data_IF_382331009115
#
_entry.id   IF_382331009115
#
_cell.length_a   1.000
_cell.length_b   1.000
_cell.length_c   1.000
_cell.angle_alpha   90.00
_cell.angle_beta   90.00
_cell.angle_gamma   90.00
#
_symmetry.space_group_name_H-M   'P 1'
#
loop_
_entity.id
_entity.type
_entity.pdbx_description
1 polymer ?
#
# COMPACT_ATOMS: atom_id res chain seq x y z
N UNK A 1 6.97 -2.33 60.05
CA UNK A 1 7.34 -0.82 59.04
C UNK A 1 9.23 -1.41 59.00
N UNK A 2 9.11 -1.63 57.77
CA UNK A 2 10.33 -2.51 56.79
C UNK A 2 10.80 -1.66 55.55
N UNK A 3 11.65 -0.15 55.42
CA UNK A 3 11.59 0.11 54.05
C UNK A 3 12.07 -1.04 53.09
N UNK A 4 12.23 -1.19 51.81
CA UNK A 4 12.89 -1.93 51.19
C UNK A 4 13.27 -0.43 50.10
N UNK A 5 14.54 -0.38 49.58
CA UNK A 5 15.69 0.18 48.87
C UNK A 5 15.80 -0.48 47.87
N UNK A 6 15.19 0.30 46.97
CA UNK A 6 14.75 -0.29 45.18
C UNK A 6 15.90 0.38 44.40
N UNK A 7 16.94 -0.05 44.16
CA UNK A 7 18.38 -0.13 43.71
C UNK A 7 17.85 0.30 41.95
N UNK A 8 18.84 1.40 41.68
CA UNK A 8 18.45 1.63 40.30
C UNK A 8 19.58 1.27 39.12
N UNK A 9 19.11 -0.13 39.05
CA UNK A 9 19.80 -0.40 37.94
C UNK A 9 19.94 0.49 36.78
N UNK A 10 21.44 0.59 36.28
CA UNK A 10 21.86 1.66 35.38
C UNK A 10 22.24 0.83 34.04
N UNK A 11 21.09 0.84 32.89
CA UNK A 11 21.52 0.04 31.85
C UNK A 11 22.26 0.53 30.58
N UNK A 12 23.70 -0.07 30.85
CA UNK A 12 24.61 -0.08 29.67
C UNK A 12 24.19 -0.17 28.34
N UNK A 13 23.80 0.81 27.83
CA UNK A 13 23.53 0.81 26.15
C UNK A 13 25.07 0.55 25.41
N UNK A 14 25.20 -1.00 25.22
CA UNK A 14 26.33 -0.90 24.29
C UNK A 14 26.17 -0.10 22.97
N UNK A 15 26.99 0.77 22.93
CA UNK A 15 27.48 1.40 20.89
C UNK A 15 27.81 0.11 20.43
N UNK A 16 26.75 -0.10 19.48
CA UNK A 16 26.81 -1.05 18.41
C UNK A 16 28.04 -0.22 17.63
N UNK A 17 29.00 -0.56 16.89
CA UNK A 17 30.29 -0.51 16.54
C UNK A 17 29.80 0.24 15.28
N UNK A 18 31.33 1.01 15.10
CA UNK A 18 30.85 1.97 13.71
C UNK A 18 31.30 1.31 12.71
N UNK A 19 30.25 1.45 11.61
CA UNK A 19 30.38 0.83 10.47
C UNK A 19 30.98 1.64 9.62
N UNK A 20 32.05 0.74 9.38
CA UNK A 20 33.32 1.71 8.43
C UNK A 20 32.47 2.13 6.80
N UNK A 21 32.38 2.90 7.14
CA UNK A 21 32.22 4.00 5.44
C UNK A 21 32.87 3.99 4.71
N UNK A 22 33.00 4.01 3.57
CA UNK A 22 33.89 3.92 2.65
C UNK A 22 34.02 6.40 2.43
N UNK A 23 34.91 6.05 1.77
CA UNK A 23 34.96 7.38 2.16
C UNK A 23 34.15 8.45 0.47
N UNK A 24 33.55 9.93 1.33
CA UNK A 24 32.73 10.03 -0.06
C UNK A 24 33.47 10.59 -0.89
N UNK A 25 33.04 10.41 -2.48
CA UNK A 25 33.24 11.12 -3.89
C UNK A 25 32.92 11.98 -4.46
N UNK A 26 31.65 12.41 -3.72
CA UNK A 26 30.78 13.62 -3.96
C UNK A 26 29.82 13.21 -3.40
N UNK A 27 28.43 14.66 -3.38
CA UNK A 27 27.71 14.95 -2.55
C UNK A 27 26.15 15.81 -3.78
N UNK A 28 25.56 14.96 -4.00
CA UNK A 28 24.16 16.05 -4.34
C UNK A 28 23.37 16.28 -3.60
N UNK A 29 23.31 17.42 -3.32
CA UNK A 29 22.06 18.64 -2.35
C UNK A 29 20.56 18.76 -3.23
N UNK A 30 19.75 17.94 -2.03
CA UNK A 30 18.26 18.30 -2.45
C UNK A 30 17.57 18.92 -1.68
N UNK A 31 16.65 19.94 -2.00
CA UNK A 31 15.99 20.64 -0.80
C UNK A 31 14.45 20.73 -1.79
N UNK A 32 13.19 20.63 -1.01
CA UNK A 32 11.92 20.95 -1.28
C UNK A 32 11.90 22.55 -2.15
N UNK A 33 13.00 23.78 -1.60
CA UNK A 33 13.27 24.71 -1.96
C UNK A 33 14.34 25.21 -2.98
N UNK A 34 14.78 23.62 -3.08
CA UNK A 34 15.95 24.13 -4.43
C UNK A 34 15.30 24.32 -5.60
N UNK A 35 16.33 24.27 -6.84
CA UNK A 35 15.90 24.53 -8.09
C UNK A 35 16.67 23.30 -8.78
N UNK A 36 15.93 23.20 -10.04
CA UNK A 36 16.60 21.87 -10.58
C UNK A 36 17.37 22.39 -11.96
N UNK A 37 17.66 23.72 -12.32
CA UNK A 37 18.93 24.33 -12.80
C UNK A 37 19.93 24.26 -12.09
N UNK A 38 19.94 23.94 -10.63
CA UNK A 38 21.15 24.29 -9.77
C UNK A 38 22.15 23.15 -10.46
N UNK A 39 23.87 23.42 -9.62
CA UNK A 39 24.17 22.43 -10.15
C UNK A 39 24.31 21.28 -9.10
N UNK A 40 23.67 20.80 -7.86
CA UNK A 40 23.58 20.39 -7.00
C UNK A 40 24.81 19.96 -6.03
N UNK A 41 25.89 20.90 -6.05
CA UNK A 41 27.26 20.48 -5.61
C UNK A 41 27.46 21.03 -3.99
N UNK A 42 26.39 21.60 -3.96
CA UNK A 42 26.08 22.50 -2.10
C UNK A 42 24.53 22.33 -2.44
N UNK A 43 24.97 22.65 -0.39
CA UNK A 43 23.40 22.93 0.39
C UNK A 43 22.41 24.33 -0.52
N UNK A 44 23.71 25.47 -1.40
CA UNK A 44 23.39 27.09 -1.46
C UNK A 44 22.38 26.85 -2.87
N UNK A 45 23.38 25.66 -3.41
CA UNK A 45 22.85 25.23 -5.37
C UNK A 45 22.50 23.61 -5.34
N UNK A 46 21.59 23.51 -4.35
CA UNK A 46 20.42 22.17 -4.18
C UNK A 46 19.68 21.99 -5.42
N UNK A 47 19.57 20.75 -6.04
CA UNK A 47 18.43 20.72 -6.59
C UNK A 47 17.02 20.56 -6.07
N UNK A 48 15.99 20.79 -6.57
CA UNK A 48 14.67 20.31 -6.39
C UNK A 48 14.03 19.17 -6.22
N UNK A 49 14.14 18.28 -7.47
CA UNK A 49 13.75 17.09 -7.35
C UNK A 49 14.37 16.29 -7.49
N UNK A 50 13.87 14.87 -7.16
CA UNK A 50 14.73 13.52 -6.15
C UNK A 50 14.80 13.06 -8.31
N UNK A 51 14.08 13.42 -9.54
CA UNK A 51 14.32 12.59 -10.44
C UNK A 51 15.51 13.63 -10.93
N UNK A 52 15.75 15.00 -11.03
CA UNK A 52 16.83 15.91 -11.26
C UNK A 52 18.14 15.22 -10.10
N UNK A 53 18.10 14.86 -8.81
CA UNK A 53 19.51 14.33 -8.34
C UNK A 53 19.97 13.01 -9.15
N UNK A 54 19.05 12.48 -9.50
CA UNK A 54 18.94 10.47 -9.81
C UNK A 54 19.70 10.91 -11.14
N UNK A 55 19.14 12.11 -11.84
CA UNK A 55 20.09 12.26 -13.30
C UNK A 55 21.73 12.38 -13.10
N UNK A 56 22.16 13.37 -11.81
CA UNK A 56 23.14 14.26 -11.52
C UNK A 56 24.00 12.80 -11.36
N UNK A 57 23.40 12.01 -10.03
CA UNK A 57 24.28 10.76 -10.12
C UNK A 57 24.76 9.65 -10.93
N UNK A 58 24.05 9.56 -12.28
CA UNK A 58 24.25 8.99 -13.55
C UNK A 58 25.59 9.32 -13.91
N UNK A 59 25.88 10.42 -14.01
CA UNK A 59 26.82 11.21 -14.58
C UNK A 59 28.30 11.10 -13.68
N UNK A 60 28.16 10.89 -12.22
CA UNK A 60 28.92 10.50 -10.91
C UNK A 60 29.67 8.85 -10.74
N UNK A 61 28.47 8.18 -11.45
CA UNK A 61 28.53 6.69 -10.44
C UNK A 61 29.65 5.61 -11.65
N UNK A 62 29.99 6.21 -12.48
CA UNK A 62 30.59 5.46 -13.31
C UNK A 62 32.15 4.88 -13.30
N UNK A 63 32.66 5.79 -12.56
CA UNK A 63 34.31 5.78 -11.97
C UNK A 63 34.59 5.75 -10.66
N UNK A 64 33.40 5.27 -9.47
CA UNK A 64 33.70 5.63 -8.20
C UNK A 64 34.45 5.44 -7.74
N UNK A 65 35.36 5.97 -7.18
CA UNK A 65 36.57 6.03 -5.68
C UNK A 65 35.75 6.33 -4.43
N UNK A 66 34.95 6.18 -4.11
CA UNK A 66 34.15 6.95 -2.88
C UNK A 66 32.51 6.85 -3.26
N UNK A 67 31.84 6.42 -2.48
CA UNK A 67 30.32 6.56 -2.17
C UNK A 67 30.01 8.09 -3.04
N UNK A 68 29.07 7.86 -3.62
CA UNK A 68 28.16 9.11 -4.16
C UNK A 68 26.90 9.30 -3.00
N UNK A 69 27.11 10.19 -2.50
CA UNK A 69 25.94 10.50 -1.72
C UNK A 69 24.76 11.94 -2.12
N UNK A 70 23.35 11.20 -2.35
CA UNK A 70 22.71 12.54 -2.29
C UNK A 70 21.78 12.76 -1.23
N UNK A 71 22.17 13.87 -0.57
CA UNK A 71 21.79 14.23 0.43
C UNK A 71 20.82 15.42 0.50
N UNK A 72 19.05 14.95 1.43
CA UNK A 72 17.67 15.39 1.42
C UNK A 72 18.00 16.13 2.55
N UNK A 73 17.72 17.60 2.08
CA UNK A 73 17.18 18.46 3.54
C UNK A 73 15.99 18.10 3.72
N UNK A 74 15.82 18.91 4.70
CA UNK A 74 14.38 18.88 6.05
C UNK A 74 13.18 19.07 5.07
N UNK A 75 11.73 18.63 4.96
CA UNK A 75 10.56 18.81 4.89
C UNK A 75 10.21 17.64 3.40
N UNK A 76 9.06 18.03 2.63
CA UNK A 76 8.12 17.37 1.58
C UNK A 76 8.55 17.76 0.89
N UNK A 77 8.77 15.76 -0.11
CA UNK A 77 9.27 15.93 -1.65
C UNK A 77 8.02 15.54 -2.34
N UNK A 78 7.04 16.55 -2.55
CA UNK A 78 5.88 15.98 -3.59
C UNK A 78 6.67 15.46 -5.26
N UNK A 79 6.13 14.11 -4.78
CA UNK A 79 6.08 13.56 -6.20
C UNK A 79 4.94 13.83 -7.34
N UNK A 80 5.50 13.62 -8.54
CA UNK A 80 4.46 13.58 -9.83
C UNK A 80 4.82 12.35 -10.14
N UNK A 81 5.86 11.87 -10.48
CA UNK A 81 5.99 10.53 -10.69
C UNK A 81 6.54 9.65 -9.99
N UNK A 82 7.32 8.64 -9.66
CA UNK A 82 8.15 7.54 -9.00
C UNK A 82 9.28 7.46 -9.08
N UNK A 83 10.33 7.31 -8.62
CA UNK A 83 11.41 7.64 -8.46
C UNK A 83 11.83 6.09 -8.86
N UNK A 84 12.05 6.00 -10.22
CA UNK A 84 12.70 4.61 -10.99
C UNK A 84 13.99 4.35 -11.16
N UNK A 85 14.44 3.09 -10.68
CA UNK A 85 15.69 2.70 -10.42
C UNK A 85 15.89 2.09 -11.12
N UNK A 86 17.14 1.59 -12.04
CA UNK A 86 17.37 0.60 -13.27
C UNK A 86 19.05 0.60 -12.71
N UNK A 87 19.99 -0.29 -13.37
CA UNK A 87 21.04 -0.63 -13.56
C UNK A 87 22.09 0.68 -13.47
N UNK A 88 21.67 1.84 -14.23
CA UNK A 88 22.23 2.74 -14.46
C UNK A 88 22.63 4.19 -13.04
N UNK A 89 21.65 3.16 -11.53
CA UNK A 89 22.05 4.27 -10.93
C UNK A 89 22.98 3.37 -9.02
N UNK A 90 22.55 2.29 -10.13
CA UNK A 90 24.13 1.44 -9.13
C UNK A 90 24.72 2.21 -8.81
N UNK A 91 25.70 1.71 -7.64
CA UNK A 91 27.22 2.19 -7.26
C UNK A 91 28.19 1.05 -7.92
N UNK A 92 29.34 1.35 -8.35
CA UNK A 92 30.39 1.10 -9.34
C UNK A 92 31.72 0.88 -8.04
N UNK A 93 32.75 0.00 -8.49
CA UNK A 93 34.03 -0.36 -7.47
C UNK A 93 33.69 -0.78 -6.44
N UNK A 94 32.62 -1.75 -5.83
CA UNK A 94 32.31 -1.65 -4.61
C UNK A 94 32.16 -0.14 -3.36
N UNK A 95 31.35 0.60 -4.14
CA UNK A 95 30.72 1.84 -3.60
C UNK A 95 29.49 1.67 -3.67
N UNK A 96 29.05 2.46 -2.88
CA UNK A 96 27.42 2.92 -3.03
C UNK A 96 26.80 4.16 -3.46
N UNK A 97 25.57 3.77 -4.07
CA UNK A 97 24.65 5.28 -4.38
C UNK A 97 23.95 5.41 -2.82
N UNK A 98 24.70 6.12 -2.09
CA UNK A 98 23.10 6.63 -0.99
C UNK A 98 22.67 7.78 -0.64
N UNK A 99 21.37 7.48 -0.75
CA UNK A 99 20.06 8.63 -0.37
C UNK A 99 20.13 8.48 1.22
N UNK A 100 20.38 9.99 1.19
CA UNK A 100 20.52 9.79 2.78
C UNK A 100 19.10 11.44 3.30
N UNK A 101 18.83 11.48 4.49
CA UNK A 101 18.71 12.67 5.30
C UNK A 101 20.08 13.25 5.56
N UNK A 102 20.19 14.43 5.78
CA UNK A 102 20.88 15.69 6.42
C UNK A 102 21.06 15.64 7.62
N UNK A 103 21.85 15.72 8.42
CA UNK A 103 21.94 16.09 9.90
C UNK A 103 20.50 16.37 10.07
N UNK A 104 19.76 15.55 11.05
CA UNK A 104 18.88 15.81 11.91
C UNK A 104 17.82 16.12 11.15
N UNK A 105 17.65 16.29 9.88
CA UNK A 105 16.43 16.45 8.82
C UNK A 105 15.77 15.04 8.97
N UNK A 106 14.06 15.27 8.05
CA UNK A 106 13.04 14.16 8.39
C UNK A 106 12.09 14.71 6.91
N UNK A 107 13.03 14.52 5.80
CA UNK A 107 12.69 14.32 4.55
C UNK A 107 11.53 13.38 4.42
N UNK A 108 10.18 13.59 3.64
CA UNK A 108 9.01 13.11 3.36
C UNK A 108 8.88 12.62 1.58
N UNK A 109 9.01 11.97 1.14
CA UNK A 109 9.03 11.33 0.06
C UNK A 109 7.35 10.62 -0.24
N UNK A 110 6.58 11.95 -0.60
CA UNK A 110 5.37 12.27 -0.76
C UNK A 110 4.38 12.05 -2.10
N UNK A 111 3.61 10.83 -2.14
CA UNK A 111 2.97 10.27 -3.64
C UNK A 111 1.98 10.71 -3.48
N UNK A 112 1.35 12.09 -2.41
CA UNK A 112 -0.09 12.41 -2.25
C UNK A 112 -0.19 14.32 -2.76
N UNK A 113 -1.66 14.36 -2.99
CA UNK A 113 -1.61 15.81 -3.14
C UNK A 113 -2.34 16.39 -1.95
N UNK A 114 -2.36 18.13 -1.70
CA UNK A 114 -2.94 18.51 -0.56
C UNK A 114 -3.93 19.05 -1.16
N UNK A 115 -4.93 18.71 -0.19
CA UNK A 115 -6.58 18.83 -0.37
C UNK A 115 -6.55 20.59 0.60
N UNK A 116 -7.40 21.37 -0.41
CA UNK A 116 -7.82 23.28 0.56
C UNK A 116 -8.83 23.72 -0.25
N UNK A 117 -9.27 24.64 0.49
CA UNK A 117 -10.44 25.30 0.38
C UNK A 117 -11.71 24.48 0.93
N UNK A 118 -11.20 24.25 2.16
CA UNK A 118 -12.36 23.75 2.81
C UNK A 118 -13.66 24.52 2.85
N UNK A 119 -15.02 24.02 3.06
CA UNK A 119 -15.98 24.98 3.09
C UNK A 119 -17.10 24.14 3.97
N UNK A 120 -17.80 24.78 5.29
CA UNK A 120 -18.71 23.73 5.99
C UNK A 120 -20.09 23.71 4.65
N UNK A 121 -20.58 22.78 4.38
CA UNK A 121 -21.65 22.63 3.60
C UNK A 121 -23.40 22.07 4.51
N UNK A 122 -22.83 21.14 5.31
CA UNK A 122 -23.79 21.52 6.62
C UNK A 122 -23.45 21.54 7.99
N UNK A 123 -24.22 22.18 8.62
CA UNK A 123 -23.81 22.84 10.06
C UNK A 123 -23.98 21.91 11.27
N UNK A 124 -25.39 21.37 10.89
CA UNK A 124 -26.27 19.82 11.43
C UNK A 124 -25.31 18.76 11.73
N UNK A 125 -24.42 18.64 10.53
CA UNK A 125 -23.96 17.17 10.72
C UNK A 125 -22.57 18.06 10.83
N UNK A 126 -21.73 18.85 11.20
CA UNK A 126 -20.23 19.18 10.56
C UNK A 126 -19.61 18.98 9.62
N UNK A 127 -20.22 18.83 8.54
CA UNK A 127 -19.80 18.13 7.23
C UNK A 127 -19.37 19.66 6.43
N UNK A 128 -18.19 19.23 6.21
CA UNK A 128 -17.23 19.84 5.24
C UNK A 128 -17.02 19.33 3.69
N UNK A 129 -16.65 20.10 2.46
CA UNK A 129 -16.28 19.81 1.34
C UNK A 129 -15.06 20.48 1.38
N UNK A 130 -14.21 19.96 0.01
CA UNK A 130 -13.27 21.21 -0.44
C UNK A 130 -13.43 20.45 -2.16
N UNK A 131 -13.01 21.33 -2.69
CA UNK A 131 -12.78 20.68 -4.62
C UNK A 131 -11.35 19.84 -4.57
N UNK A 132 -11.42 18.86 -5.43
CA UNK A 132 -9.75 18.05 -5.74
C UNK A 132 -9.56 18.07 -7.34
N UNK A 133 -8.34 17.70 -7.54
CA UNK A 133 -8.35 17.86 -9.14
C UNK A 133 -9.13 17.04 -10.28
N UNK A 134 -9.06 17.09 -10.88
CA UNK A 134 -10.24 16.25 -11.68
C UNK A 134 -9.97 14.95 -11.99
N UNK A 135 -10.52 13.70 -12.15
CA UNK A 135 -10.04 12.74 -11.85
C UNK A 135 -9.31 12.30 -11.07
N UNK A 136 -9.28 12.60 -9.59
CA UNK A 136 -8.37 12.15 -8.35
C UNK A 136 -9.19 10.71 -8.15
N UNK A 137 -8.56 9.93 -7.98
CA UNK A 137 -9.34 8.61 -7.43
C UNK A 137 -8.02 8.18 -6.21
N UNK A 138 -8.57 8.10 -4.98
CA UNK A 138 -7.67 7.50 -4.31
C UNK A 138 -8.80 6.02 -3.16
N UNK A 139 -8.14 5.27 -2.10
CA UNK A 139 -8.87 4.83 -1.20
C UNK A 139 -8.16 5.65 0.51
N UNK A 140 -7.03 6.51 0.49
CA UNK A 140 -6.82 7.24 1.65
C UNK A 140 -7.26 8.58 1.75
N UNK A 141 -7.67 9.40 2.80
CA UNK A 141 -7.60 10.31 3.20
C UNK A 141 -6.69 10.85 4.78
N UNK A 142 -5.67 12.00 5.01
CA UNK A 142 -4.90 12.13 6.14
C UNK A 142 -5.47 13.42 6.55
N UNK A 143 -6.01 13.87 8.00
CA UNK A 143 -6.00 14.92 8.25
C UNK A 143 -4.93 14.91 9.81
N UNK A 144 -4.15 16.11 9.37
CA UNK A 144 -2.72 16.21 10.20
C UNK A 144 -2.22 15.18 10.13
N UNK A 145 -1.79 14.39 9.23
CA UNK A 145 -0.77 13.25 9.45
C UNK A 145 -1.94 11.56 10.16
N UNK A 146 -3.22 12.15 10.66
CA UNK A 146 -3.95 11.09 10.96
C UNK A 146 -5.00 10.22 9.34
N UNK A 147 -4.68 8.92 9.30
CA UNK A 147 -5.82 8.49 8.28
C UNK A 147 -6.99 8.92 8.65
N UNK A 148 -8.11 9.25 8.40
CA UNK A 148 -9.59 9.04 7.93
C UNK A 148 -10.38 8.41 7.59
N UNK A 149 -11.42 7.36 8.14
CA UNK A 149 -12.16 6.35 8.06
C UNK A 149 -12.77 7.15 6.17
N UNK A 150 -12.49 5.63 5.29
CA UNK A 150 -13.75 5.85 4.36
C UNK A 150 -15.38 6.04 4.60
N UNK A 151 -16.11 6.28 4.25
CA UNK A 151 -17.49 6.42 4.51
C UNK A 151 -17.92 5.14 4.48
N UNK A 152 -18.39 4.40 5.38
CA UNK A 152 -18.69 2.69 5.87
C UNK A 152 -20.01 2.28 6.69
N UNK A 153 -20.87 1.23 6.54
CA UNK A 153 -21.85 0.99 7.41
C UNK A 153 -22.52 -0.10 6.82
N UNK A 154 -23.29 -0.62 7.80
CA UNK A 154 -24.40 -1.97 7.23
C UNK A 154 -25.21 -1.86 6.52
N UNK A 155 -25.12 -2.69 5.50
CA UNK A 155 -26.35 -2.35 4.34
C UNK A 155 -27.53 -1.99 4.76
N UNK A 156 -28.35 -1.01 4.31
CA UNK A 156 -29.66 -1.05 4.65
C UNK A 156 -30.42 -1.56 4.86
N UNK A 157 -30.38 -2.42 4.09
CA UNK A 157 -31.55 -3.91 3.46
C UNK A 157 -30.48 -5.27 3.71
N UNK A 158 -31.84 -5.85 3.52
CA UNK A 158 -31.23 -7.17 3.71
C UNK A 158 -30.97 -8.17 2.16
N UNK A 159 -29.73 -8.53 2.11
CA UNK A 159 -29.08 -9.22 1.21
C UNK A 159 -29.42 -10.58 0.86
N UNK A 160 -30.53 -11.10 -0.06
CA UNK A 160 -30.51 -12.22 -0.44
C UNK A 160 -29.26 -12.94 -1.34
N UNK A 161 -28.68 -14.08 -0.94
CA UNK A 161 -27.33 -14.04 -2.22
C UNK A 161 -27.93 -14.42 -3.23
N UNK A 162 -27.50 -14.66 -4.53
CA UNK A 162 -27.72 -15.04 -5.88
C UNK A 162 -26.63 -15.23 -6.74
N UNK A 163 -26.85 -16.06 -7.77
CA UNK A 163 -25.55 -16.76 -8.69
C UNK A 163 -24.67 -15.31 -9.08
N UNK A 164 -25.38 -14.34 -9.32
CA UNK A 164 -24.48 -13.03 -9.99
C UNK A 164 -24.17 -12.04 -8.60
N UNK A 165 -24.83 -12.18 -7.41
CA UNK A 165 -24.75 -11.06 -6.60
C UNK A 165 -25.91 -11.31 -5.62
N UNK A 166 -26.81 -10.16 -5.46
CA UNK A 166 -27.96 -10.32 -3.92
C UNK A 166 -29.33 -9.37 -4.98
N UNK A 167 -30.10 -9.64 -4.23
CA UNK A 167 -31.22 -9.44 -4.26
C UNK A 167 -31.74 -8.47 -2.57
N UNK A 168 -31.61 -7.51 -3.38
CA UNK A 168 -31.86 -6.64 -1.58
C UNK A 168 -33.46 -6.80 -1.24
N UNK A 169 -34.08 -6.25 -0.14
CA UNK A 169 -35.63 -6.50 0.37
C UNK A 169 -35.87 -4.95 0.11
N UNK A 170 -35.39 -4.12 -0.41
CA UNK A 170 -35.87 -2.71 -1.25
C UNK A 170 -34.22 -2.08 -1.60
N UNK A 171 -35.09 -0.97 -2.25
CA UNK A 171 -34.76 0.02 -3.36
C UNK A 171 -33.36 1.10 -2.96
N UNK A 172 -32.89 1.59 -1.60
CA UNK A 172 -32.24 2.30 -0.52
C UNK A 172 -30.64 2.51 -1.96
N UNK A 173 -30.21 1.29 -1.39
CA UNK A 173 -28.89 1.59 -2.73
C UNK A 173 -28.98 2.54 -4.09
N UNK A 174 -29.59 2.05 -4.63
CA UNK A 174 -30.16 2.29 -5.91
C UNK A 174 -30.34 4.11 -6.29
N UNK A 175 -31.00 4.43 -5.25
CA UNK A 175 -30.87 5.58 -5.08
C UNK A 175 -30.19 6.83 -4.62
N UNK A 176 -28.92 6.38 -3.86
CA UNK A 176 -27.68 7.05 -3.43
C UNK A 176 -27.26 7.54 -4.51
N UNK A 177 -26.18 8.33 -3.64
CA UNK A 177 -25.78 9.44 -5.31
C UNK A 177 -24.76 9.01 -6.12
N UNK A 178 -23.81 8.19 -5.89
CA UNK A 178 -23.25 7.41 -6.74
C UNK A 178 -23.27 5.49 -6.58
N UNK A 179 -24.32 4.82 -7.22
CA UNK A 179 -24.38 3.37 -6.82
C UNK A 179 -23.52 2.29 -7.15
N UNK A 180 -22.89 3.16 -8.48
CA UNK A 180 -21.77 2.62 -8.95
C UNK A 180 -20.31 2.38 -8.36
N UNK A 181 -20.17 3.11 -7.49
CA UNK A 181 -19.16 3.34 -6.98
C UNK A 181 -19.06 2.25 -5.43
N UNK A 182 -20.26 1.49 -4.85
CA UNK A 182 -20.42 1.25 -4.20
C UNK A 182 -19.47 -0.30 -4.00
N UNK A 183 -18.67 -0.51 -2.26
CA UNK A 183 -18.18 -1.78 -2.14
C UNK A 183 -18.66 -2.38 -1.72
N UNK A 184 -18.80 -3.84 -1.45
CA UNK A 184 -18.62 -4.88 -0.76
C UNK A 184 -17.74 -5.27 -0.21
N UNK A 185 -17.81 -5.51 1.77
CA UNK A 185 -16.64 -6.06 2.52
C UNK A 185 -17.12 -7.22 2.89
N UNK A 186 -15.91 -8.62 2.49
CA UNK A 186 -16.42 -9.56 3.72
C UNK A 186 -15.17 -9.55 4.91
N UNK A 187 -14.92 -9.19 5.47
CA UNK A 187 -14.33 -9.77 6.71
C UNK A 187 -14.43 -11.40 7.13
N UNK A 188 -13.04 -12.24 7.04
CA UNK A 188 -13.61 -13.46 7.42
C UNK A 188 -14.18 -14.12 5.98
N UNK A 189 -14.43 -13.88 5.04
CA UNK A 189 -15.84 -14.36 4.40
C UNK A 189 -14.82 -15.47 3.61
N UNK A 190 -13.35 -15.82 2.87
CA UNK A 190 -12.95 -16.78 2.31
C UNK A 190 -11.83 -17.15 3.47
N UNK A 191 -12.44 -17.14 5.15
CA UNK A 191 -11.14 -17.81 5.57
C UNK A 191 -11.50 -16.57 7.05
N UNK A 192 -10.86 -16.60 8.48
CA UNK A 192 -10.84 -15.39 9.29
C UNK A 192 -9.78 -14.70 9.52
N UNK A 193 -8.85 -15.41 8.22
CA UNK A 193 -7.41 -14.13 8.14
C UNK A 193 -7.85 -13.19 7.08
N UNK A 194 -9.12 -12.98 6.37
CA UNK A 194 -9.01 -12.70 4.91
C UNK A 194 -10.09 -11.80 5.16
N UNK A 195 -10.18 -10.61 3.90
CA UNK A 195 -10.88 -9.28 4.37
C UNK A 195 -11.62 -8.97 2.42
N UNK A 196 -11.88 -9.92 1.47
CA UNK A 196 -12.11 -9.79 0.44
C UNK A 196 -13.12 -8.24 0.00
N UNK A 197 -13.32 -7.44 -1.05
CA UNK A 197 -13.59 -6.40 -1.50
C UNK A 197 -13.98 -6.22 -2.55
N UNK A 198 -15.55 -6.50 -3.15
CA UNK A 198 -15.95 -6.26 -4.53
C UNK A 198 -16.58 -5.18 -5.14
N UNK A 199 -16.21 -4.50 -5.96
CA UNK A 199 -17.36 -3.35 -6.28
C UNK A 199 -18.73 -3.96 -6.97
N UNK A 200 -19.72 -3.26 -6.80
CA UNK A 200 -21.33 -3.80 -7.03
C UNK A 200 -21.74 -3.97 -8.12
N UNK A 201 -20.76 -3.21 -9.29
CA UNK A 201 -21.24 -3.48 -10.58
C UNK A 201 -22.58 -2.42 -10.92
N UNK A 202 -23.97 -3.36 -10.78
CA UNK A 202 -24.89 -2.81 -10.90
C UNK A 202 -26.16 -2.71 -10.02
N UNK A 203 -26.73 -1.74 -9.26
CA UNK A 203 -27.78 -1.95 -8.42
C UNK A 203 -29.30 -1.63 -9.48
N UNK A 204 -30.37 -2.85 -9.91
CA UNK A 204 -31.15 -2.64 -10.49
C UNK A 204 -32.55 -1.79 -9.86
N UNK A 205 -33.20 -0.66 -10.15
CA UNK A 205 -34.24 -0.23 -9.79
C UNK A 205 -35.20 -1.02 -9.03
N UNK A 206 -35.44 -2.83 -9.11
CA UNK A 206 -35.93 -3.72 -7.99
C UNK A 206 -35.49 -4.24 -7.05
N UNK A 207 -34.18 -3.76 -7.01
CA UNK A 207 -33.32 -4.16 -5.85
C UNK A 207 -32.40 -5.21 -6.18
N UNK A 208 -32.06 -5.64 -7.88
CA UNK A 208 -31.39 -6.56 -8.05
C UNK A 208 -29.76 -6.14 -7.83
N UNK A 209 -28.92 -6.73 -7.54
CA UNK A 209 -27.52 -6.54 -7.25
C UNK A 209 -26.78 -7.54 -7.82
N UNK A 210 -25.73 -7.15 -9.22
CA UNK A 210 -25.03 -7.99 -9.80
C UNK A 210 -23.58 -7.42 -9.68
N UNK A 211 -23.03 -8.00 -9.33
CA UNK A 211 -21.54 -7.98 -8.05
C UNK A 211 -20.29 -7.84 -9.56
N UNK A 212 -19.48 -7.21 -9.34
CA UNK A 212 -18.33 -6.43 -10.51
C UNK A 212 -17.48 -7.97 -10.71
N UNK A 213 -17.39 -8.09 -11.72
CA UNK A 213 -16.36 -9.15 -12.44
C UNK A 213 -15.04 -8.58 -13.31
N UNK A 214 -14.09 -9.48 -12.25
CA UNK A 214 -13.82 -10.60 -11.94
C UNK A 214 -14.12 -10.86 -10.36
N UNK A 215 -14.10 -9.93 -10.13
CA UNK A 215 -14.12 -10.02 -8.44
C UNK A 215 -15.36 -11.36 -7.65
N UNK A 216 -16.10 -11.34 -8.28
CA UNK A 216 -17.17 -11.92 -7.69
C UNK A 216 -17.28 -13.49 -7.90
N UNK A 217 -16.85 -13.83 -9.61
CA UNK A 217 -16.14 -15.13 -9.69
C UNK A 217 -15.19 -15.91 -9.19
N UNK A 218 -13.79 -14.78 -8.93
CA UNK A 218 -12.82 -15.07 -8.55
C UNK A 218 -13.15 -15.23 -6.57
N UNK A 219 -14.26 -14.94 -5.67
CA UNK A 219 -14.21 -15.09 -4.69
C UNK A 219 -15.29 -16.15 -4.94
N UNK A 220 -15.68 -16.35 -5.99
CA UNK A 220 -17.27 -17.34 -5.50
C UNK A 220 -17.12 -18.82 -5.73
N UNK A 221 -16.38 -19.01 -7.02
CA UNK A 221 -15.97 -20.14 -8.06
C UNK A 221 -14.76 -20.96 -7.72
N UNK A 222 -13.90 -20.49 -6.51
CA UNK A 222 -12.96 -21.72 -6.57
C UNK A 222 -12.50 -22.56 -6.38
N UNK A 223 -12.03 -23.32 -6.95
CA UNK A 223 -11.38 -24.73 -7.32
C UNK A 223 -11.58 -25.48 -5.63
N UNK A 224 -13.35 -26.07 -5.39
CA UNK A 224 -12.95 -27.23 -4.22
C UNK A 224 -12.35 -28.17 -4.53
N UNK A 225 -11.02 -29.11 -3.73
CA UNK A 225 -10.72 -30.65 -3.28
C UNK A 225 -11.96 -31.28 -2.59
N UNK A 226 -12.67 -32.16 -3.37
CA UNK A 226 -13.52 -32.82 -2.64
C UNK A 226 -13.10 -34.09 -1.44
N UNK A 227 -12.14 -34.24 -1.60
CA UNK A 227 -11.26 -35.01 -0.64
C UNK A 227 -10.96 -34.07 1.05
N UNK A 228 -11.12 -33.09 0.48
CA UNK A 228 -10.80 -31.78 1.92
C UNK A 228 -11.72 -30.91 2.32
N UNK A 229 -12.70 -31.10 1.04
CA UNK A 229 -13.88 -30.26 1.39
C UNK A 229 -13.56 -28.51 1.57
N UNK A 230 -12.57 -28.05 1.07
CA UNK A 230 -11.82 -26.69 0.56
C UNK A 230 -11.37 -26.32 -0.15
N UNK A 231 -11.01 -25.06 -0.62
CA UNK A 231 -9.90 -24.80 -1.96
C UNK A 231 -8.86 -25.81 -1.98
N UNK A 232 -8.33 -26.02 -2.98
CA UNK A 232 -7.08 -26.17 -4.00
C UNK A 232 -5.95 -25.94 -2.83
N UNK A 233 -5.86 -25.05 -2.63
CA UNK A 233 -4.78 -24.19 -1.97
C UNK A 233 -4.76 -23.51 -0.56
N UNK A 234 -5.79 -24.71 -0.12
CA UNK A 234 -5.52 -25.42 1.23
C UNK A 234 -6.23 -24.28 2.62
N UNK A 235 -6.57 -23.46 2.08
CA UNK A 235 -6.84 -22.28 3.62
C UNK A 235 -8.35 -21.41 3.01
N UNK A 236 -9.35 -21.81 4.04
CA UNK A 236 -10.65 -21.49 3.39
C UNK A 236 -11.83 -22.18 2.73
N UNK A 237 -13.13 -21.76 2.55
CA UNK A 237 -13.75 -22.08 2.03
C UNK A 237 -13.87 -21.37 0.47
N UNK A 238 -14.74 -22.37 -0.45
CA UNK A 238 -14.28 -21.68 -2.04
C UNK A 238 -15.54 -20.69 -3.06
N UNK A 239 -16.24 -20.27 -1.70
CA UNK A 239 -17.38 -19.12 -2.06
C UNK A 239 -17.31 -18.66 -0.92
N UNK A 240 -18.21 -17.33 -0.90
CA UNK A 240 -18.58 -15.82 0.37
C UNK A 240 -20.37 -16.78 0.32
N UNK A 241 -19.60 -18.12 1.38
CA UNK A 241 -20.78 -18.61 1.67
C UNK A 241 -20.53 -19.85 2.75
N UNK A 242 -21.23 -19.70 3.93
CA UNK A 242 -21.27 -21.21 5.07
C UNK A 242 -19.66 -21.18 6.01
N UNK A 243 -19.52 -21.62 7.31
CA UNK A 243 -19.05 -21.97 7.70
C UNK A 243 -18.48 -23.25 7.54
N UNK A 244 -18.32 -23.72 6.45
CA UNK A 244 -18.26 -25.03 5.86
C UNK A 244 -19.32 -26.03 5.77
N UNK A 245 -19.33 -27.07 5.32
CA UNK A 245 -18.72 -27.36 3.81
C UNK A 245 -19.73 -27.65 2.56
N UNK A 246 -20.51 -27.45 2.20
CA UNK A 246 -21.07 -27.76 0.75
C UNK A 246 -21.76 -26.91 0.38
N UNK A 247 -22.64 -27.08 -1.10
CA UNK A 247 -23.96 -26.68 -1.84
C UNK A 247 -25.09 -26.63 -1.23
N UNK A 248 -25.32 -24.99 -1.71
CA UNK A 248 -26.92 -24.65 -1.66
C UNK A 248 -26.80 -23.74 -0.35
N UNK A 249 -26.00 -23.65 0.73
CA UNK A 249 -26.12 -21.99 1.89
C UNK A 249 -26.31 -20.64 1.60
N UNK A 250 -26.97 -20.01 2.03
CA UNK A 250 -27.23 -18.89 2.23
C UNK A 250 -26.29 -17.56 1.69
N UNK A 251 -24.95 -18.09 1.30
CA UNK A 251 -24.27 -16.64 1.07
C UNK A 251 -23.46 -16.74 2.58
N UNK A 252 -22.80 -15.54 2.42
CA UNK A 252 -22.18 -14.40 3.65
C UNK A 252 -22.77 -13.24 2.93
N UNK A 253 -23.97 -12.16 3.69
CA UNK A 253 -23.93 -10.73 3.45
C UNK A 253 -22.31 -10.16 3.64
N UNK A 254 -22.60 -9.31 2.62
CA UNK A 254 -21.26 -8.24 2.85
C UNK A 254 -21.51 -7.60 4.71
N UNK A 255 -19.86 -8.23 5.19
CA UNK A 255 -19.97 -7.58 6.56
C UNK A 255 -20.27 -6.07 6.94
N UNK A 256 -20.15 -5.25 5.25
CA UNK A 256 -20.29 -3.78 5.70
C UNK A 256 -19.90 -3.15 4.15
N UNK A 257 -20.88 -2.60 3.70
CA UNK A 257 -20.94 -1.00 2.68
C UNK A 257 -19.79 -0.58 2.81
N UNK A 258 -19.07 0.10 2.03
CA UNK A 258 -18.05 0.99 1.91
C UNK A 258 -18.16 2.21 0.41
N UNK A 259 -17.92 3.46 0.31
CA UNK A 259 -18.19 4.60 -0.48
C UNK A 259 -19.05 4.86 -0.93
N UNK A 260 -19.88 5.09 -0.33
CA UNK A 260 -21.18 5.97 -0.21
C UNK A 260 -21.44 7.11 0.23
N UNK A 261 -21.76 7.86 -0.32
CA UNK A 261 -22.05 9.36 0.33
C UNK A 261 -22.91 9.26 1.60
N UNK A 262 -24.45 8.55 1.55
CA UNK A 262 -25.40 8.36 2.56
C UNK A 262 -24.92 7.45 3.47
N UNK A 263 -23.40 6.61 3.78
CA UNK A 263 -22.83 6.20 5.13
C UNK A 263 -21.87 7.22 5.18
N UNK A 264 -21.74 8.88 4.98
CA UNK A 264 -20.82 9.45 5.65
C UNK A 264 -21.66 10.03 6.98
N UNK A 265 -21.53 9.62 8.23
CA UNK A 265 -22.32 9.84 9.49
C UNK A 265 -21.71 10.14 10.62
N UNK A 266 -20.40 9.54 10.73
CA UNK A 266 -19.58 9.30 11.87
C UNK A 266 -18.39 10.25 11.94
N UNK A 267 -17.64 11.19 12.94
CA UNK A 267 -16.91 12.00 12.84
C UNK A 267 -14.90 11.68 12.70
N UNK A 268 -14.48 11.94 11.54
CA UNK A 268 -13.20 11.30 11.08
C UNK A 268 -14.00 10.82 9.46
N UNK A 269 -14.94 10.40 9.40
CA UNK A 269 -15.27 9.53 8.03
C UNK A 269 -14.84 10.73 6.81
N UNK A 270 -15.39 10.20 5.32
CA UNK A 270 -14.35 11.16 4.63
C UNK A 270 -15.36 10.40 3.22
N UNK A 271 -15.71 11.16 2.06
CA UNK A 271 -15.81 10.40 0.97
C UNK A 271 -16.12 11.17 -0.28
N UNK A 272 -15.24 10.23 -1.40
CA UNK A 272 -14.83 11.39 -2.47
C UNK A 272 -15.93 11.16 -3.24
N UNK A 273 -16.98 12.75 -4.12
CA UNK A 273 -17.56 12.35 -5.29
C UNK A 273 -17.04 12.39 -6.27
N UNK A 274 -16.54 11.13 -7.16
CA UNK A 274 -15.89 11.77 -8.57
C UNK A 274 -16.01 12.52 -9.23
N UNK A 275 -17.28 12.22 -9.74
CA UNK A 275 -18.15 12.83 -10.86
C UNK A 275 -18.26 14.36 -10.22
N UNK A 276 -18.14 14.98 -8.78
CA UNK A 276 -18.17 16.42 -8.93
C UNK A 276 -16.94 16.80 -8.21
N UNK A 277 -16.01 16.15 -8.51
CA UNK A 277 -14.67 16.62 -8.08
C UNK A 277 -14.74 17.06 -6.54
N UNK A 278 -15.33 16.77 -5.65
CA UNK A 278 -15.12 17.20 -4.13
C UNK A 278 -15.48 15.86 -3.28
N UNK A 279 -14.20 16.19 -2.30
CA UNK A 279 -14.40 15.46 -1.22
C UNK A 279 -14.81 16.13 -0.19
N UNK A 280 -16.09 15.31 0.66
CA UNK A 280 -16.59 15.64 2.18
C UNK A 280 -15.89 14.47 2.90
N UNK A 281 -15.69 15.44 3.78
CA UNK A 281 -15.32 15.23 5.58
C UNK A 281 -16.12 15.80 6.74
N UNK A 282 -16.08 14.74 7.61
CA UNK A 282 -16.96 15.08 8.64
C UNK A 282 -15.68 15.16 10.01
N UNK A 283 -15.23 16.72 10.38
CA UNK A 283 -13.70 16.51 11.15
C UNK A 283 -13.95 15.86 12.48
N UNK A 284 -12.86 15.23 13.05
CA UNK A 284 -13.13 14.91 14.18
C UNK A 284 -12.69 16.28 15.51
N UNK A 285 -13.16 15.46 16.51
CA UNK A 285 -13.02 17.12 17.74
C UNK A 285 -11.55 16.90 17.61
N UNK A 286 -11.65 18.41 18.19
CA UNK A 286 -10.15 19.18 17.60
C UNK A 286 -10.06 19.61 16.30
N UNK A 287 -10.13 19.15 15.36
CA UNK A 287 -9.97 18.85 13.56
C UNK A 287 -10.38 20.48 13.01
N UNK A 288 -9.76 21.79 13.18
CA UNK A 288 -9.73 23.01 12.35
C UNK A 288 -9.83 22.99 10.75
N UNK A 289 -10.36 22.64 10.10
CA UNK A 289 -9.99 22.66 8.47
C UNK A 289 -9.73 23.85 7.70
N UNK A 290 -9.69 25.03 8.54
CA UNK A 290 -9.35 26.11 7.92
C UNK A 290 -7.40 26.02 7.60
N UNK A 291 -6.62 25.57 9.16
CA UNK A 291 -5.37 25.37 8.91
C UNK A 291 -5.50 23.84 8.98
N UNK A 292 -6.07 22.90 8.52
CA UNK A 292 -5.54 21.60 8.60
C UNK A 292 -4.72 21.46 7.58
N UNK A 293 -3.50 20.20 7.63
CA UNK A 293 -2.95 19.66 6.77
C UNK A 293 -3.43 18.43 6.34
N UNK A 294 -4.37 18.07 4.64
CA UNK A 294 -5.09 17.20 3.97
C UNK A 294 -4.46 16.43 3.19
N UNK A 295 -4.45 15.89 3.22
CA UNK A 295 -3.38 14.63 1.90
C UNK A 295 -3.95 14.05 1.61
N UNK A 296 -4.58 13.63 0.25
CA UNK A 296 -4.92 12.63 -0.99
C UNK A 296 -3.63 11.75 -1.54
N UNK A 297 -3.10 10.53 -1.35
CA UNK A 297 -2.38 9.83 -1.90
C UNK A 297 -3.28 9.97 -3.60
N UNK A 298 -2.53 9.87 -4.27
CA UNK A 298 -2.56 9.51 -5.62
C UNK A 298 -1.79 8.59 -6.77
N UNK A 299 -0.04 8.81 -6.38
CA UNK A 299 0.60 7.87 -6.80
C UNK A 299 0.69 6.47 -6.14
N UNK A 300 0.77 5.27 -6.95
CA UNK A 300 0.80 4.03 -6.50
C UNK A 300 2.39 3.29 -6.27
N UNK A 301 3.41 4.00 -6.83
CA UNK A 301 4.56 3.73 -6.39
C UNK A 301 5.62 4.82 -6.42
N UNK A 302 6.34 5.09 -5.06
CA UNK A 302 7.57 6.40 -4.61
C UNK A 302 8.38 5.89 -5.33
N UNK A 303 9.26 5.07 -5.07
CA UNK A 303 10.11 4.20 -5.56
C UNK A 303 10.19 3.01 -5.78
N UNK A 304 10.91 2.66 -7.08
CA UNK A 304 11.14 1.25 -7.97
C UNK A 304 12.39 1.03 -7.72
N UNK A 305 13.06 0.00 -8.14
CA UNK A 305 14.09 -0.73 -8.37
C UNK A 305 14.33 -1.94 -9.09
N UNK A 306 14.87 -1.75 -10.57
CA UNK A 306 14.85 -3.28 -11.22
C UNK A 306 16.03 -3.41 -12.14
N UNK A 307 16.92 -4.64 -10.94
CA UNK A 307 18.63 -5.22 -11.86
C UNK A 307 19.55 -3.71 -10.91
N UNK A 308 19.04 -3.39 -10.06
CA UNK A 308 19.57 -1.97 -9.28
C UNK A 308 20.76 -2.50 -8.17
N UNK A 309 21.94 -2.27 -7.85
CA UNK A 309 23.01 -2.69 -6.84
C UNK A 309 23.82 -1.57 -6.09
N UNK A 310 24.08 -2.10 -4.84
CA UNK A 310 24.69 -0.96 -4.51
C UNK A 310 23.98 0.11 -3.93
N UNK A 311 22.59 0.16 -3.64
CA UNK A 311 22.13 1.35 -3.30
C UNK A 311 21.37 1.72 -1.62
N UNK A 312 21.67 2.60 -1.49
CA UNK A 312 21.07 2.64 0.34
C UNK A 312 20.64 3.82 0.14
N UNK A 313 19.19 3.28 0.80
CA UNK A 313 18.17 4.69 1.83
C UNK A 313 18.17 4.73 2.82
N UNK A 314 18.76 5.80 3.77
CA UNK A 314 19.10 6.17 4.81
C UNK A 314 17.98 7.22 5.71
N UNK A 315 17.29 7.16 6.36
CA UNK A 315 16.72 8.52 7.17
C UNK A 315 15.80 8.94 6.82
N UNK A 316 14.88 8.74 5.71
CA UNK A 316 14.21 8.99 4.76
C UNK A 316 12.57 8.25 5.06
N UNK A 317 11.61 9.45 4.64
CA UNK A 317 10.48 8.91 5.17
C UNK A 317 9.43 8.42 3.76
N UNK A 318 8.71 7.67 3.01
CA UNK A 318 8.03 7.16 2.19
C UNK A 318 6.93 7.54 2.54
N UNK A 319 5.43 8.62 2.27
CA UNK A 319 4.30 8.24 2.76
C UNK A 319 3.67 8.71 1.51
N UNK A 320 1.90 8.37 1.86
CA UNK A 320 0.96 8.98 0.91
C UNK A 320 0.89 8.76 -0.32
N UNK A 321 1.26 7.05 0.00
CA UNK A 321 1.10 6.48 -1.57
C UNK A 321 -0.28 5.20 -1.64
N UNK A 322 -1.22 5.54 -2.71
CA UNK A 322 -2.46 4.65 -2.83
C UNK A 322 -2.36 3.14 -3.30
N UNK A 323 -2.69 2.45 -3.51
CA UNK A 323 -3.74 1.01 -4.40
C UNK A 323 -5.03 1.42 -4.70
N UNK A 324 -5.03 1.37 -6.20
CA UNK A 324 -6.52 1.52 -6.30
C UNK A 324 -7.23 -0.26 -7.31
N UNK A 325 -6.49 -0.91 -6.90
CA UNK A 325 -6.89 -2.52 -7.65
C UNK A 325 -8.60 -2.79 -7.00
N UNK A 326 -8.46 -3.26 -5.40
CA UNK A 326 -9.54 -2.91 -4.71
C UNK A 326 -10.84 -2.23 -5.09
N UNK A 327 -10.80 -0.92 -5.56
CA UNK A 327 -11.89 -0.50 -6.06
C UNK A 327 -12.33 0.02 -7.54
N UNK A 328 -11.44 -1.35 -7.87
CA UNK A 328 -11.81 -1.96 -9.63
C UNK A 328 -12.67 -3.02 -9.34
N UNK A 329 -13.09 -3.39 -10.91
CA UNK A 329 -14.17 -4.82 -10.56
C UNK A 329 -13.44 -5.92 -10.19
N UNK A 330 -11.85 -5.81 -10.69
CA UNK A 330 -10.35 -7.05 -10.70
C UNK A 330 -10.98 -7.19 -8.71
N UNK A 331 -11.34 -6.10 -7.78
CA UNK A 331 -11.44 -6.02 -6.76
C UNK A 331 -10.45 -6.69 -5.76
N UNK A 332 -10.54 -7.41 -4.56
CA UNK A 332 -9.30 -7.97 -3.54
C UNK A 332 -9.98 -9.20 -3.45
N UNK A 333 -9.60 -10.00 -4.40
CA UNK A 333 -10.51 -11.72 -3.55
C UNK A 333 -9.21 -12.32 -3.29
N UNK A 334 -9.14 -12.14 -2.00
CA UNK A 334 -7.61 -12.49 -1.08
C UNK A 334 -7.56 -13.94 -1.11
N UNK A 335 -6.30 -14.55 -0.77
CA UNK A 335 -6.35 -16.14 -0.86
C UNK A 335 -5.76 -15.94 0.87
N UNK A 336 -4.44 -15.15 1.26
CA UNK A 336 -3.88 -14.96 2.40
C UNK A 336 -2.53 -14.11 2.09
N UNK A 337 -2.60 -13.28 3.06
CA UNK A 337 -1.29 -12.37 3.03
C UNK A 337 -1.14 -11.28 2.25
N UNK A 338 -1.97 -10.69 1.33
CA UNK A 338 -2.41 -10.10 0.23
C UNK A 338 -2.36 -10.41 -0.90
N UNK A 339 -2.46 -12.10 -1.19
CA UNK A 339 -2.40 -12.13 -2.20
C UNK A 339 -3.96 -12.75 -2.76
N UNK A 340 -4.03 -12.27 -4.03
CA UNK A 340 -5.21 -11.94 -4.65
C UNK A 340 -5.53 -13.15 -6.04
N UNK A 341 -6.58 -13.77 -6.10
CA UNK A 341 -7.10 -13.86 -7.21
C UNK A 341 -7.44 -12.85 -8.82
N UNK A 342 -6.81 -13.13 -9.88
CA UNK A 342 -6.57 -12.23 -10.73
C UNK A 342 -7.23 -12.45 -11.80
N UNK A 343 -7.67 -12.11 -13.08
CA UNK A 343 -8.06 -12.40 -14.39
C UNK A 343 -9.63 -12.81 -14.47
N UNK A 344 -10.12 -12.90 -15.79
CA UNK A 344 -11.31 -13.17 -16.07
C UNK A 344 -11.77 -14.60 -16.28
N UNK A 345 -10.78 -15.45 -16.23
CA UNK A 345 -10.90 -16.98 -15.70
C UNK A 345 -9.67 -17.47 -14.16
N UNK A 346 -9.60 -16.32 -13.33
CA UNK A 346 -8.21 -16.76 -12.39
C UNK A 346 -9.09 -17.94 -11.31
N UNK A 347 -10.35 -17.83 -11.04
CA UNK A 347 -10.92 -19.31 -10.38
C UNK A 347 -10.42 -20.45 -10.96
N UNK A 348 -11.06 -20.67 -12.44
CA UNK A 348 -10.68 -21.83 -12.63
C UNK A 348 -9.40 -22.38 -13.30
N UNK A 349 -8.76 -21.48 -13.56
CA UNK A 349 -6.71 -21.49 -13.57
C UNK A 349 -6.49 -21.85 -12.29
N UNK A 350 -7.00 -21.30 -11.30
CA UNK A 350 -6.28 -21.25 -9.62
C UNK A 350 -6.51 -22.91 -9.55
N UNK A 351 -4.86 -23.42 -8.85
CA UNK A 351 -4.45 -24.44 -8.41
C UNK A 351 -3.21 -24.81 -9.03
N UNK A 352 -2.32 -25.71 -8.10
CA UNK A 352 -0.91 -26.44 -8.82
C UNK A 352 -1.47 -26.69 -9.90
N UNK A 353 -0.68 -26.69 -10.99
CA UNK A 353 -0.98 -27.48 -12.33
C UNK A 353 -1.88 -28.84 -11.93
N UNK A 354 -1.45 -30.39 -11.06
CA UNK A 354 -2.45 -30.90 -11.03
C UNK A 354 -3.46 -30.85 -10.26
N UNK A 355 -3.91 -29.48 -10.40
CA UNK A 355 -5.44 -29.73 -9.35
C UNK A 355 -6.38 -28.90 -10.07
N UNK A 356 -6.48 -28.57 -11.11
CA UNK A 356 -7.33 -28.43 -12.41
C UNK A 356 -7.17 -28.40 -13.95
N UNK A 357 -7.59 -28.83 -14.79
CA UNK A 357 -7.14 -28.73 -15.96
C UNK A 357 -6.85 -27.44 -16.70
N UNK A 358 -5.48 -27.16 -16.75
CA UNK A 358 -4.68 -25.86 -17.61
C UNK A 358 -4.57 -25.43 -16.32
N UNK A 359 -4.19 -25.77 -15.07
CA UNK A 359 -3.72 -24.88 -13.65
C UNK A 359 -1.95 -24.55 -14.26
N UNK A 360 -1.86 -23.35 -13.52
CA UNK A 360 0.21 -23.08 -13.79
C UNK A 360 0.49 -23.35 -12.79
N UNK A 361 1.40 -24.12 -12.35
CA UNK A 361 1.83 -24.34 -11.74
C UNK A 361 3.47 -23.15 -10.88
N UNK A 362 3.76 -23.08 -10.42
CA UNK A 362 3.63 -24.23 -8.82
C UNK A 362 2.97 -23.53 -7.81
N UNK A 363 2.31 -22.71 -7.60
CA UNK A 363 1.60 -22.18 -7.03
C UNK A 363 0.30 -21.26 -7.29
N UNK A 364 -0.33 -21.36 -8.18
CA UNK A 364 -1.70 -20.79 -9.02
C UNK A 364 -0.91 -19.43 -9.07
N UNK A 365 -1.65 -18.89 -10.02
CA UNK A 365 -1.59 -17.82 -11.16
C UNK A 365 -2.40 -16.54 -10.24
N UNK A 366 -1.92 -16.36 -8.92
CA UNK A 366 -2.02 -15.72 -7.99
C UNK A 366 -1.28 -14.00 -7.92
N UNK A 367 -1.83 -13.20 -7.73
CA UNK A 367 -1.40 -11.59 -8.18
C UNK A 367 -0.84 -11.36 -6.67
N UNK A 368 0.38 -10.92 -6.18
CA UNK A 368 1.36 -10.64 -5.17
C UNK A 368 0.26 -8.89 -5.01
N UNK A 369 0.14 -8.74 -3.80
CA UNK A 369 -0.51 -7.11 -4.06
C UNK A 369 1.01 -6.29 -4.59
N UNK A 370 0.88 -5.16 -4.65
CA UNK A 370 1.77 -4.23 -5.09
C UNK A 370 2.14 -3.59 -3.43
N UNK A 371 3.58 -3.00 -3.37
CA UNK A 371 4.14 -2.43 -2.76
C UNK A 371 3.97 -0.71 -3.22
N UNK A 372 4.30 0.11 -2.25
CA UNK A 372 4.71 1.42 -2.45
C UNK A 372 6.05 1.85 -2.90
N UNK A 373 6.57 0.83 -2.71
CA UNK A 373 8.20 0.70 -2.55
C UNK A 373 8.54 -0.34 -2.96
N UNK A 374 9.26 -0.73 -4.26
CA UNK A 374 9.65 -2.23 -5.07
C UNK A 374 10.44 -2.26 -5.48
N UNK A 375 11.10 -3.48 -5.44
CA UNK A 375 12.68 -3.84 -5.90
C UNK A 375 12.18 -5.09 -6.41
N UNK A 376 13.19 -5.31 -7.72
CA UNK A 376 13.59 -6.81 -8.36
C UNK A 376 14.52 -6.80 -9.05
N UNK A 377 15.24 -8.02 -8.38
CA UNK A 377 16.66 -8.53 -9.28
C UNK A 377 17.47 -7.16 -8.51
N UNK A 378 17.34 -6.66 -7.36
CA UNK A 378 17.88 -6.14 -6.37
C UNK A 378 19.33 -6.81 -6.14
N UNK A 379 20.26 -5.92 -5.70
CA UNK A 379 21.85 -6.58 -5.21
C UNK A 379 22.78 -5.57 -4.46
N UNK A 380 22.31 -6.15 -3.17
CA UNK A 380 23.12 -4.94 -2.12
C UNK A 380 22.47 -3.47 -1.91
N UNK A 381 21.45 -3.97 -2.11
CA UNK A 381 20.24 -2.57 -1.71
C UNK A 381 20.17 -2.33 -0.31
N UNK A 382 19.92 -1.53 0.81
CA UNK A 382 20.05 -0.97 1.92
C UNK A 382 18.79 -0.09 2.24
N UNK A 383 17.95 -0.81 2.89
CA UNK A 383 17.08 0.37 4.01
C UNK A 383 17.33 0.83 5.40
N UNK A 384 18.03 1.39 5.49
CA UNK A 384 18.36 1.80 6.98
C UNK A 384 17.62 2.81 7.63
N UNK A 385 16.72 2.69 9.06
CA UNK A 385 16.70 4.13 9.64
C UNK A 385 15.41 4.37 9.24
N UNK A 386 14.42 4.30 7.92
CA UNK A 386 13.59 4.64 7.73
C UNK A 386 12.41 4.66 7.68
N UNK A 387 11.71 5.40 7.84
CA UNK A 387 10.29 5.36 7.88
C UNK A 387 9.30 5.05 6.70
N UNK A 388 8.04 3.24 6.75
CA UNK A 388 7.16 3.39 5.81
C UNK A 388 5.85 4.14 6.35
N UNK A 389 5.18 4.75 6.26
CA UNK A 389 4.22 5.41 6.81
C UNK A 389 3.45 5.80 5.68
N UNK A 390 1.59 6.04 6.04
CA UNK A 390 0.69 6.23 5.37
C UNK A 390 0.74 5.65 3.96
N UNK A 391 0.79 4.56 3.84
CA UNK A 391 0.72 3.74 2.68
C UNK A 391 -0.69 2.95 2.32
N UNK A 392 -1.06 3.10 1.39
CA UNK A 392 -2.04 2.44 0.88
C UNK A 392 -1.89 1.18 0.45
N UNK A 393 -0.58 0.41 0.07
CA UNK A 393 -0.35 -0.90 -0.25
C UNK A 393 0.55 -1.58 0.53
N UNK A 394 1.42 -2.34 0.00
CA UNK A 394 2.10 -3.00 1.03
C UNK A 394 3.61 -2.15 0.95
N UNK A 395 3.72 -1.78 2.10
CA UNK A 395 5.48 -1.13 2.61
C UNK A 395 6.37 -0.81 1.67
N UNK A 396 7.25 -2.21 1.81
CA UNK A 396 8.58 -2.38 0.83
C UNK A 396 8.30 -3.86 0.18
N UNK A 397 8.10 -4.04 -0.85
CA UNK A 397 8.76 -5.40 -1.57
C UNK A 397 10.25 -5.71 -2.04
N UNK A 398 11.08 -6.67 -1.51
CA UNK A 398 12.06 -7.35 -2.17
C UNK A 398 11.44 -8.12 -2.85
N UNK A 399 11.46 -8.33 -4.20
CA UNK A 399 10.98 -9.27 -4.95
C UNK A 399 11.66 -10.38 -5.76
N UNK A 400 11.28 -11.00 -6.81
CA UNK A 400 12.87 -11.97 -6.96
C UNK A 400 13.77 -11.47 -7.70
N UNK A 401 14.29 -12.23 -7.59
CA UNK A 401 15.77 -12.33 -7.79
C UNK A 401 16.87 -11.17 -6.49
N UNK A 402 15.84 -10.66 -6.04
CA UNK A 402 16.86 -10.20 -5.03
C UNK A 402 17.53 -10.70 -3.90
N UNK A 403 18.69 -10.04 -4.05
CA UNK A 403 19.87 -10.71 -3.12
C UNK A 403 20.65 -10.16 -2.58
N UNK A 404 21.21 -9.98 -1.01
CA UNK A 404 22.19 -9.66 -0.42
C UNK A 404 21.64 -8.27 0.18
N UNK A 405 20.59 -8.31 -0.05
CA UNK A 405 19.61 -6.84 1.14
C UNK A 405 19.74 -7.03 2.18
N UNK A 406 19.85 -5.42 2.53
CA UNK A 406 19.40 -5.01 4.01
C UNK A 406 18.20 -4.36 3.93
N UNK A 407 17.77 -4.93 5.04
CA UNK A 407 16.13 -3.69 5.70
C UNK A 407 16.34 -3.72 7.31
N UNK A 408 16.54 -2.80 7.80
CA UNK A 408 17.49 -2.41 8.91
C UNK A 408 16.59 -1.34 9.79
N UNK A 409 16.77 -1.43 11.25
CA UNK A 409 16.20 -0.49 11.83
C UNK A 409 15.17 0.52 11.35
N UNK A 410 14.20 -0.05 10.67
CA UNK A 410 12.96 0.89 10.08
C UNK A 410 11.87 0.81 10.89
N UNK A 411 11.03 1.75 10.42
CA UNK A 411 9.89 1.47 11.20
C UNK A 411 8.59 1.65 9.65
N UNK A 412 7.84 0.65 10.36
CA UNK A 412 6.59 0.38 9.20
C UNK A 412 5.42 0.13 10.21
N UNK A 413 4.49 1.64 10.28
CA UNK A 413 3.12 1.84 10.34
C UNK A 413 2.31 2.40 9.41
N UNK A 414 0.92 2.51 9.66
CA UNK A 414 -0.24 3.02 9.15
C UNK A 414 -0.43 2.72 7.41
N UNK A 415 -0.07 1.35 7.72
CA UNK A 415 -0.30 0.59 6.22
C UNK A 415 -1.36 -0.29 5.62
N UNK A 416 -2.26 -0.12 4.75
CA UNK A 416 -3.05 -0.54 4.17
C UNK A 416 -3.02 -2.24 4.02
N UNK A 417 -1.97 -2.46 3.61
CA UNK A 417 -1.44 -3.87 3.31
C UNK A 417 -0.12 -4.67 4.47
N UNK A 418 0.67 -5.54 3.57
CA UNK A 418 1.67 -6.16 4.30
C UNK A 418 3.05 -4.73 4.76
N UNK A 419 3.77 -5.18 5.35
CA UNK A 419 4.61 -3.82 6.22
C UNK A 419 5.82 -4.38 5.34
N UNK A 420 6.55 -5.31 4.98
CA UNK A 420 7.56 -5.77 4.08
C UNK A 420 7.00 -7.05 3.53
N UNK A 421 7.40 -7.42 2.22
CA UNK A 421 7.50 -8.34 1.50
C UNK A 421 8.79 -8.88 0.80
N UNK A 422 8.87 -9.97 1.13
CA UNK A 422 10.33 -10.85 0.44
C UNK A 422 9.98 -11.96 -0.50
N UNK A 423 10.55 -12.29 -1.62
CA UNK A 423 10.16 -12.92 -2.75
C UNK A 423 8.79 -12.55 -3.44
N UNK A 424 8.36 -13.91 -3.71
CA UNK A 424 7.46 -14.12 -4.72
C UNK A 424 6.82 -15.98 -4.81
N UNK A 425 5.70 -16.16 -4.92
CA UNK A 425 5.09 -17.57 -5.08
C UNK A 425 5.15 -18.05 -6.73
N UNK A 426 5.30 -16.86 -7.87
CA UNK A 426 5.30 -17.15 -8.99
C UNK A 426 6.55 -18.10 -9.99
N UNK A 427 7.71 -17.95 -9.10
CA UNK A 427 9.05 -18.58 -9.30
C UNK A 427 9.83 -19.30 -8.07
N UNK A 428 8.98 -20.37 -7.29
CA UNK A 428 9.54 -21.07 -6.69
C UNK A 428 10.77 -22.08 -6.66
N UNK A 429 11.20 -22.34 -8.23
CA UNK A 429 12.22 -22.75 -8.32
C UNK A 429 13.22 -22.22 -9.02
N UNK A 430 13.07 -21.07 -8.98
CA UNK A 430 13.95 -20.06 -9.03
C UNK A 430 15.54 -20.74 -8.91
N UNK A 431 16.39 -19.98 -9.76
CA UNK A 431 17.95 -20.77 -9.15
C UNK A 431 18.79 -19.57 -10.05
N UNK A 432 20.13 -19.23 -9.20
CA UNK A 432 21.32 -18.32 -10.02
C UNK A 432 20.69 -17.24 -9.57
N UNK A 433 20.80 -16.04 -10.93
CA UNK A 433 20.37 -14.64 -10.78
C UNK A 433 18.38 -14.69 -10.18
N UNK A 434 18.08 -15.41 -10.71
CA UNK A 434 16.53 -15.14 -10.65
C UNK A 434 15.92 -15.67 -8.93
N UNK A 435 16.98 -16.20 -8.66
CA UNK A 435 16.64 -16.51 -6.86
C UNK A 435 16.59 -15.26 -5.86
N UNK A 436 15.66 -15.38 -5.01
CA UNK A 436 15.81 -14.34 -4.00
C UNK A 436 16.50 -15.08 -3.11
N UNK A 437 17.67 -14.84 -2.53
CA UNK A 437 18.28 -15.30 -0.96
C UNK A 437 19.33 -14.13 -0.28
N UNK A 438 19.76 -15.04 0.88
CA UNK A 438 20.82 -13.70 1.23
C UNK A 438 20.38 -12.25 1.94
N UNK A 439 18.89 -12.14 2.02
CA UNK A 439 18.46 -10.97 2.16
C UNK A 439 18.17 -11.05 3.62
N UNK A 440 18.99 -9.93 4.48
CA UNK A 440 18.80 -9.91 6.33
C UNK A 440 17.20 -8.76 6.10
N UNK A 441 16.40 -9.24 7.33
CA UNK A 441 15.70 -8.32 7.91
C UNK A 441 15.60 -8.35 9.30
N UNK A 442 16.05 -7.27 9.74
CA UNK A 442 16.67 -6.98 11.28
C UNK A 442 16.25 -5.69 12.19
N UNK A 443 16.08 -5.97 13.35
CA UNK A 443 15.37 -4.52 14.19
C UNK A 443 14.38 -3.68 13.66
N UNK A 444 13.65 -4.02 12.42
CA UNK A 444 12.62 -3.12 12.06
C UNK A 444 11.57 -3.40 12.75
N UNK A 445 11.21 -2.21 13.39
CA UNK A 445 9.49 -2.24 14.26
C UNK A 445 8.59 -1.88 13.37
N UNK A 446 7.28 -3.24 12.77
CA UNK A 446 6.33 -3.09 12.10
C UNK A 446 5.36 -2.88 13.57
N UNK A 447 3.85 -2.10 12.95
CA UNK A 447 2.73 -2.35 13.71
C UNK A 447 1.50 -1.07 12.98
N UNK A 448 0.68 -1.46 13.60
CA UNK A 448 -0.45 -0.85 12.33
C UNK A 448 -0.43 -1.11 11.05
N UNK A 449 -0.17 -2.30 10.45
CA UNK A 449 -0.26 -2.97 9.00
C UNK A 449 -1.38 -3.71 9.17
N UNK A 450 -1.47 -3.82 7.69
CA UNK A 450 -3.20 -4.15 7.52
C UNK A 450 -4.28 -3.31 8.27
N UNK A 451 -4.14 -1.95 7.73
CA UNK A 451 -5.13 -0.70 8.11
C UNK A 451 -5.95 -0.59 7.49
N UNK A 452 -6.97 -0.56 7.09
CA UNK A 452 -8.13 0.04 6.21
C UNK A 452 -9.44 -0.99 6.10
#
# INVERSE_FOLDING_TARGET
>A
MAAAVLGVAAWQVAFGGLAAHAATAATVFVSPSGDDANSGTSAAQAVRTLGRAQQLVRGLNQNMTGDVRVQLAGGTYRMTAPLQLDAHDSGTGGFNVVWTAASGARPVLNGGVAISGWKQVDAAKNLWSAPVPAGLSTRQLYVNGKRANRASGAAPVTLTWTATGYTASGTAMSKWRNPGDIEFVYQGGLGAWTQIRCSVGRIGSNGTITMGQPCWNNSNQRHIKPEWNRTADLVGPGRLGNPGPEPGGAGIPPTSVENAFELLDTAGEWYLDRPANTVYYIPRSGENLATATVTAPVLQQLVTGNGVQHVVFNGLQFSYATWLTPSSDTGFSEIQAGYTITGSNGFAVQGLCDFAPGGTCPYGAWTKEPANVSFTNARNVQFTNNGFVHLGAAGLDLGNGSQNDLVKGNVFTDISGNGIELGAVDKPLATGADKTTANTIADNHIFAAAVE
#
